data_IF_205080605250
#
_entry.id   IF_205080605250
#
_cell.length_a   1.000
_cell.length_b   1.000
_cell.length_c   1.000
_cell.angle_alpha   90.00
_cell.angle_beta   90.00
_cell.angle_gamma   90.00
#
_symmetry.space_group_name_H-M   'P 1'
#
loop_
_entity.id
_entity.type
_entity.pdbx_description
1 polymer ?
#
# COMPACT_ATOMS: atom_id res chain seq x y z
N UNK A 1 1.00 -18.85 9.22
CA UNK A 1 2.27 -18.53 9.54
C UNK A 1 2.51 -17.54 8.57
N UNK A 2 2.18 -17.27 7.79
CA UNK A 2 2.00 -16.35 6.96
C UNK A 2 2.09 -14.54 7.25
N UNK A 3 0.92 -15.01 8.65
CA UNK A 3 0.20 -13.75 9.10
C UNK A 3 1.32 -13.18 10.57
N UNK A 4 2.11 -13.78 11.01
CA UNK A 4 2.99 -13.31 11.97
C UNK A 4 3.88 -12.53 11.15
N UNK A 5 4.33 -13.27 10.02
CA UNK A 5 5.54 -12.15 9.32
C UNK A 5 5.43 -11.09 9.12
N UNK A 6 3.94 -10.88 8.60
CA UNK A 6 3.48 -9.52 7.81
C UNK A 6 3.49 -8.28 9.05
N UNK A 7 3.23 -8.71 10.31
CA UNK A 7 3.00 -8.05 11.32
C UNK A 7 4.05 -7.39 11.83
N UNK A 8 5.36 -8.78 12.00
CA UNK A 8 6.69 -8.16 12.42
C UNK A 8 7.01 -7.08 11.32
N UNK A 9 7.07 -7.35 10.08
CA UNK A 9 7.57 -6.31 9.06
C UNK A 9 7.03 -4.47 9.17
N UNK A 10 5.48 -4.70 9.13
CA UNK A 10 4.79 -3.84 9.37
C UNK A 10 5.66 -2.97 10.94
N UNK A 11 5.89 -3.75 12.02
CA UNK A 11 6.40 -2.86 13.18
C UNK A 11 7.92 -2.31 12.67
N UNK A 12 8.87 -2.95 12.41
CA UNK A 12 9.85 -2.47 11.53
C UNK A 12 9.82 -1.13 10.88
N UNK A 13 8.75 -1.20 9.69
CA UNK A 13 8.85 -0.32 9.11
C UNK A 13 8.30 0.85 9.85
N UNK A 14 7.11 1.10 10.85
CA UNK A 14 6.54 1.92 11.55
C UNK A 14 7.65 2.66 12.72
N UNK A 15 8.48 1.86 13.37
CA UNK A 15 9.57 1.83 13.86
C UNK A 15 10.58 2.88 13.35
N UNK A 16 10.95 2.56 11.88
CA UNK A 16 11.81 3.18 11.06
C UNK A 16 11.19 4.26 10.40
N UNK A 17 10.36 4.30 10.24
CA UNK A 17 9.77 5.49 9.47
C UNK A 17 9.25 6.86 10.25
N UNK A 18 9.36 6.54 11.65
CA UNK A 18 8.96 7.36 12.64
C UNK A 18 10.08 7.85 13.01
N UNK A 19 11.27 6.89 13.39
CA UNK A 19 12.45 7.39 13.90
C UNK A 19 13.20 7.86 13.19
N UNK A 20 13.41 7.63 11.50
CA UNK A 20 14.10 8.08 10.13
C UNK A 20 13.37 9.40 9.85
N UNK A 21 12.26 9.86 9.52
CA UNK A 21 11.71 10.64 9.12
C UNK A 21 10.47 11.33 10.09
N UNK A 22 9.72 10.93 10.63
CA UNK A 22 8.43 11.67 11.29
C UNK A 22 8.50 12.19 12.34
N UNK A 23 9.57 11.78 13.37
CA UNK A 23 10.19 12.98 14.81
C UNK A 23 11.24 13.79 13.90
N UNK A 24 12.41 13.29 12.97
CA UNK A 24 13.06 14.80 12.15
C UNK A 24 11.93 15.58 11.56
N UNK A 25 11.14 15.08 11.10
CA UNK A 25 10.00 16.03 10.17
C UNK A 25 9.62 17.23 10.87
N UNK A 26 9.47 17.04 12.03
CA UNK A 26 8.67 17.90 13.15
C UNK A 26 9.30 18.79 13.71
N UNK A 27 10.63 18.53 14.06
CA UNK A 27 11.52 19.43 14.19
C UNK A 27 12.16 19.37 15.57
N UNK A 28 12.03 17.97 16.02
CA UNK A 28 11.80 16.96 17.32
C UNK A 28 13.35 16.83 17.74
N UNK A 29 14.39 16.93 18.66
CA UNK A 29 15.20 16.09 19.25
C UNK A 29 15.90 16.48 18.09
N UNK A 30 16.67 17.91 17.34
CA UNK A 30 17.31 18.41 16.74
C UNK A 30 19.05 18.12 16.73
N UNK A 31 19.41 18.18 18.16
CA UNK A 31 20.47 17.61 18.58
C UNK A 31 21.31 16.54 18.11
N UNK A 32 20.18 15.61 18.62
CA UNK A 32 20.35 13.91 18.11
C UNK A 32 20.34 13.53 17.25
N UNK A 33 19.53 14.43 16.04
CA UNK A 33 19.35 14.20 14.74
C UNK A 33 20.53 14.68 14.13
N UNK A 34 21.05 15.67 14.13
CA UNK A 34 22.24 16.25 13.21
C UNK A 34 22.91 15.89 13.87
N UNK A 35 23.17 15.45 15.19
CA UNK A 35 24.82 14.99 15.77
C UNK A 35 25.82 14.08 16.17
N UNK A 36 24.43 13.17 16.47
CA UNK A 36 24.56 12.05 16.88
C UNK A 36 23.71 10.56 16.41
N UNK A 37 22.69 10.74 15.88
CA UNK A 37 22.11 9.85 15.11
C UNK A 37 22.90 9.30 13.49
N UNK A 38 23.50 10.24 12.62
CA UNK A 38 24.24 9.99 11.59
C UNK A 38 25.29 9.36 11.40
N UNK A 39 25.95 9.77 13.30
CA UNK A 39 27.56 9.06 13.45
C UNK A 39 27.17 7.31 13.31
N UNK A 40 25.88 6.47 13.80
CA UNK A 40 25.88 5.41 13.36
C UNK A 40 25.71 4.78 12.69
N UNK A 41 25.77 3.88 12.01
CA UNK A 41 25.54 3.00 10.90
C UNK A 41 24.04 2.65 10.71
N UNK A 42 23.47 2.66 11.37
CA UNK A 42 21.79 2.43 11.81
C UNK A 42 21.41 3.42 11.32
N UNK A 43 21.91 4.93 10.73
CA UNK A 43 21.37 5.98 10.23
C UNK A 43 20.68 5.89 8.78
N UNK A 44 21.92 5.12 8.45
CA UNK A 44 22.32 5.23 6.78
C UNK A 44 21.44 3.23 6.28
N UNK A 45 21.83 2.86 7.20
CA UNK A 45 20.74 1.11 7.14
C UNK A 45 19.44 1.88 6.91
N UNK A 46 18.43 2.54 8.24
CA UNK A 46 17.46 2.95 8.25
C UNK A 46 17.21 3.60 6.83
N UNK A 47 17.62 4.98 6.41
CA UNK A 47 17.61 5.70 5.17
C UNK A 47 17.58 5.22 3.69
N UNK A 48 18.32 3.80 3.72
CA UNK A 48 18.27 3.01 2.52
C UNK A 48 17.96 1.96 2.30
N UNK A 49 16.95 1.19 3.47
CA UNK A 49 15.42 0.59 3.99
C UNK A 49 14.34 1.07 3.50
N UNK A 50 14.40 2.55 4.13
CA UNK A 50 12.85 3.47 3.51
C UNK A 50 12.97 3.12 2.11
N UNK A 51 13.92 4.16 1.57
CA UNK A 51 14.24 3.83 0.11
C UNK A 51 14.16 2.43 -0.66
N UNK A 52 14.98 1.62 -0.16
CA UNK A 52 14.22 0.17 -0.83
C UNK A 52 13.43 -0.42 -0.51
N UNK A 53 12.75 0.07 0.46
CA UNK A 53 11.19 -0.22 0.48
C UNK A 53 10.06 0.14 -0.36
N UNK A 54 10.11 1.45 -0.42
CA UNK A 54 9.46 2.28 -1.80
C UNK A 54 9.22 1.86 -3.22
N UNK A 55 10.76 1.13 -3.54
CA UNK A 55 11.01 0.52 -4.60
C UNK A 55 10.32 -1.01 -4.54
N UNK A 56 10.08 -1.75 -3.72
CA UNK A 56 9.57 -2.45 -3.34
C UNK A 56 7.82 -2.78 -3.18
N UNK A 57 8.06 -1.50 -2.68
CA UNK A 57 5.95 -1.33 -2.52
C UNK A 57 5.93 -0.73 -4.03
N UNK A 58 6.44 0.07 -4.60
CA UNK A 58 5.73 -0.28 -5.99
C UNK A 58 5.88 -1.18 -7.03
N UNK A 59 6.55 -1.90 -6.82
CA UNK A 59 7.02 -3.00 -7.96
C UNK A 59 5.88 -3.90 -7.53
N UNK A 60 5.52 -4.02 -5.92
CA UNK A 60 4.29 -4.67 -5.76
C UNK A 60 3.28 -4.52 -6.22
N UNK A 61 2.72 -3.52 -6.77
CA UNK A 61 1.74 -2.65 -7.19
C UNK A 61 1.13 -3.29 -8.45
N UNK A 62 2.75 -3.61 -9.58
CA UNK A 62 2.36 -4.52 -10.54
C UNK A 62 1.73 -6.15 -9.99
N UNK A 63 2.55 -6.74 -9.67
CA UNK A 63 1.76 -7.86 -8.92
C UNK A 63 0.35 -7.98 -8.74
N UNK A 64 -0.13 -6.75 -7.63
CA UNK A 64 -1.13 -6.61 -7.18
C UNK A 64 -2.64 -6.41 -8.48
N UNK A 65 -1.97 -5.90 -9.01
CA UNK A 65 -2.66 -5.47 -10.56
C UNK A 65 -3.10 -6.79 -11.43
N UNK A 66 -1.91 -7.03 -11.76
CA UNK A 66 -2.04 -8.39 -12.26
C UNK A 66 -2.26 -9.80 -11.76
N UNK A 67 -2.58 -9.76 -10.42
CA UNK A 67 -3.44 -10.59 -9.86
C UNK A 67 -5.17 -10.52 -10.18
N UNK A 68 -5.55 -9.30 -9.94
CA UNK A 68 -6.26 -9.16 -9.84
C UNK A 68 -7.16 -9.52 -11.34
N UNK A 69 -6.29 -8.79 -12.34
CA UNK A 69 -6.67 -9.15 -13.53
C UNK A 69 -6.80 -10.43 -14.19
N UNK A 70 -6.04 -11.26 -13.59
CA UNK A 70 -5.99 -12.49 -13.68
C UNK A 70 -7.49 -13.27 -12.76
N UNK A 71 -7.62 -13.07 -11.85
CA UNK A 71 -9.04 -13.39 -10.98
C UNK A 71 -10.34 -12.82 -11.76
N UNK A 72 -10.22 -11.97 -12.46
CA UNK A 72 -11.70 -11.55 -13.67
C UNK A 72 -11.61 -12.15 -14.60
N UNK A 73 -10.52 -12.07 -15.46
CA UNK A 73 -10.43 -13.01 -16.69
C UNK A 73 -10.18 -14.03 -16.51
N UNK A 74 -9.28 -14.72 -15.78
CA UNK A 74 -9.58 -16.24 -15.62
C UNK A 74 -9.60 -17.18 -14.54
N UNK A 75 -10.78 -16.55 -13.91
CA UNK A 75 -11.41 -17.42 -12.99
C UNK A 75 -11.04 -18.63 -12.20
N UNK A 76 -11.43 -19.68 -13.32
CA UNK A 76 -10.95 -20.96 -13.62
C UNK A 76 -9.47 -21.74 -13.65
N UNK A 77 -8.31 -20.33 -14.01
CA UNK A 77 -6.76 -20.97 -14.01
C UNK A 77 -6.50 -19.87 -12.63
N UNK A 78 -7.31 -19.32 -12.11
CA UNK A 78 -6.58 -18.36 -11.21
C UNK A 78 -5.78 -19.15 -10.39
N UNK A 79 -6.30 -20.11 -9.46
CA UNK A 79 -5.57 -20.92 -8.42
C UNK A 79 -4.48 -21.57 -9.15
N UNK A 80 -4.53 -22.10 -10.26
CA UNK A 80 -3.52 -22.56 -11.29
C UNK A 80 -1.82 -21.81 -11.44
N UNK A 81 -2.41 -20.45 -11.40
CA UNK A 81 -1.52 -19.66 -11.96
C UNK A 81 -0.85 -19.11 -10.50
N UNK A 82 -1.74 -18.78 -9.39
CA UNK A 82 -1.23 -18.67 -8.09
C UNK A 82 -1.25 -19.28 -6.89
N UNK A 83 -0.81 -20.44 -7.63
CA UNK A 83 0.04 -21.59 -6.57
C UNK A 83 1.54 -22.14 -6.56
N UNK A 84 1.70 -22.81 -5.81
CA UNK A 84 3.28 -23.36 -5.23
C UNK A 84 4.14 -22.32 -5.84
N UNK A 85 5.26 -23.03 -6.02
CA UNK A 85 5.75 -21.62 -6.64
C UNK A 85 6.15 -20.93 -7.77
N UNK A 86 4.92 -20.82 -8.00
CA UNK A 86 4.54 -19.62 -9.03
C UNK A 86 4.49 -18.20 -8.01
N UNK A 87 3.63 -18.54 -7.16
CA UNK A 87 3.13 -17.99 -6.36
C UNK A 87 4.19 -17.15 -5.47
N UNK A 88 5.22 -17.85 -5.26
CA UNK A 88 6.45 -17.46 -4.64
C UNK A 88 7.20 -16.09 -5.16
N UNK A 89 7.52 -16.67 -6.68
CA UNK A 89 8.28 -15.94 -7.29
C UNK A 89 7.60 -14.79 -7.80
N UNK A 90 5.85 -14.81 -8.06
CA UNK A 90 5.26 -13.68 -8.52
C UNK A 90 5.58 -12.72 -7.07
N UNK A 91 5.47 -12.91 -5.97
CA UNK A 91 5.57 -12.32 -4.57
C UNK A 91 7.27 -11.82 -4.27
N UNK A 92 7.56 -12.50 -4.55
CA UNK A 92 9.07 -12.25 -4.31
C UNK A 92 9.99 -11.59 -5.43
N UNK A 93 10.04 -11.79 -6.72
CA UNK A 93 10.63 -10.97 -7.49
C UNK A 93 11.01 -9.40 -7.22
N UNK A 94 9.93 -8.39 -6.66
CA UNK A 94 10.51 -7.17 -6.27
C UNK A 94 11.36 -7.05 -5.37
N UNK A 95 11.66 -7.74 -4.97
CA UNK A 95 13.42 -8.49 -4.00
C UNK A 95 14.23 -9.04 -4.77
N UNK A 96 14.19 -9.20 -6.07
CA UNK A 96 15.38 -9.21 -6.85
C UNK A 96 16.03 -7.54 -7.49
N UNK A 97 15.08 -6.65 -7.22
CA UNK A 97 15.37 -5.66 -7.45
C UNK A 97 15.50 -4.57 -6.04
N UNK A 98 14.61 -4.35 -4.98
CA UNK A 98 14.82 -3.75 -4.03
C UNK A 98 16.00 -4.21 -3.14
N UNK A 99 16.74 -5.41 -2.90
CA UNK A 99 17.28 -6.15 -2.09
C UNK A 99 19.12 -5.72 -2.60
N UNK A 100 19.27 -5.62 -4.07
CA UNK A 100 20.30 -5.35 -4.83
C UNK A 100 20.91 -4.05 -4.08
N UNK A 101 19.87 -2.73 -4.51
CA UNK A 101 19.93 -1.44 -4.00
C UNK A 101 20.53 -1.40 -2.74
N UNK A 102 19.56 -1.71 -1.72
CA UNK A 102 19.88 -1.68 -0.31
C UNK A 102 21.32 -2.35 0.05
N UNK A 103 21.82 -3.80 -0.85
CA UNK A 103 23.14 -4.05 -0.28
C UNK A 103 24.15 -2.99 -0.99
N UNK A 104 23.77 -2.69 -1.83
CA UNK A 104 24.72 -1.44 -2.98
C UNK A 104 25.13 -0.37 -1.46
N UNK A 105 24.10 0.02 -0.93
CA UNK A 105 23.95 1.73 -0.23
C UNK A 105 23.68 1.47 0.84
N UNK A 106 23.97 0.31 1.89
CA UNK A 106 23.29 0.69 3.22
C UNK A 106 24.63 1.17 3.94
N UNK A 107 25.55 1.14 3.47
CA UNK A 107 26.75 1.57 4.30
C UNK A 107 27.17 3.17 3.21
N UNK A 108 26.30 3.79 2.95
CA UNK A 108 26.87 4.80 2.61
C UNK A 108 26.78 6.30 4.10
N UNK A 109 27.07 6.90 4.14
CA UNK A 109 27.00 8.09 5.26
C UNK A 109 25.70 9.26 4.61
N UNK A 110 24.95 9.33 6.23
CA UNK A 110 23.88 10.34 5.81
C UNK A 110 23.84 11.26 6.73
N UNK A 111 23.32 12.50 6.33
CA UNK A 111 23.57 13.91 7.01
C UNK A 111 21.75 14.11 7.42
N UNK A 112 21.57 15.06 8.65
CA UNK A 112 20.60 15.17 8.75
C UNK A 112 20.40 16.76 8.85
N UNK A 113 19.69 17.46 8.04
CA UNK A 113 19.64 19.27 7.71
C UNK A 113 18.30 19.79 8.72
N UNK A 114 18.89 20.74 8.85
CA UNK A 114 17.33 21.58 9.03
C UNK A 114 16.62 22.55 7.89
N UNK A 115 15.75 22.24 7.35
CA UNK A 115 14.88 22.77 6.25
C UNK A 115 14.39 24.53 6.63
N UNK A 116 14.40 25.36 5.66
CA UNK A 116 13.49 26.22 5.66
C UNK A 116 12.29 26.51 6.71
N UNK A 117 11.83 25.22 6.58
CA UNK A 117 9.96 24.82 7.35
C UNK A 117 10.50 24.70 8.85
N UNK A 118 12.22 24.14 9.28
CA UNK A 118 12.28 24.25 10.58
C UNK A 118 12.08 22.28 10.77
N UNK A 119 11.91 21.67 9.32
CA UNK A 119 11.88 20.68 9.73
C UNK A 119 13.10 20.21 9.39
N UNK A 120 13.51 18.55 10.06
CA UNK A 120 14.57 17.88 10.02
C UNK A 120 15.03 16.98 8.81
N UNK A 121 15.65 16.88 7.79
CA UNK A 121 15.90 16.13 6.23
C UNK A 121 16.90 15.45 6.63
N UNK A 122 16.88 14.07 6.19
CA UNK A 122 17.87 13.08 5.79
C UNK A 122 17.94 13.09 4.30
N UNK A 123 19.28 12.89 3.74
CA UNK A 123 20.13 12.60 2.73
C UNK A 123 21.50 12.13 2.73
N UNK A 124 22.27 11.41 2.02
CA UNK A 124 23.19 10.71 1.21
C UNK A 124 24.43 12.21 1.42
N UNK A 125 25.24 11.88 2.72
CA UNK A 125 26.40 13.24 2.69
C UNK A 125 27.25 13.25 1.31
N UNK A 126 27.25 12.48 0.39
CA UNK A 126 28.13 12.46 -0.90
C UNK A 126 27.05 13.06 -1.47
N UNK A 127 27.16 14.03 -2.30
CA UNK A 127 25.77 14.78 -3.42
C UNK A 127 26.06 14.05 -4.22
N UNK A 128 26.59 13.64 -4.72
CA UNK A 128 26.75 12.20 -6.50
C UNK A 128 26.21 11.34 -5.66
N UNK A 129 26.54 10.49 -4.80
CA UNK A 129 25.59 9.83 -4.63
C UNK A 129 24.30 9.93 -4.51
N UNK A 130 23.90 10.76 -3.49
CA UNK A 130 22.29 11.22 -3.66
C UNK A 130 21.78 12.15 -4.85
N UNK A 131 22.10 12.35 -5.55
CA UNK A 131 21.87 12.40 -7.22
C UNK A 131 21.58 11.19 -7.65
N UNK A 132 22.80 10.12 -7.39
CA UNK A 132 22.59 8.86 -8.42
C UNK A 132 21.19 8.11 -7.75
N UNK A 133 21.69 8.21 -6.88
CA UNK A 133 20.07 7.30 -6.08
C UNK A 133 18.65 7.66 -6.22
N UNK A 134 18.83 9.13 -6.20
CA UNK A 134 16.75 9.50 -6.49
C UNK A 134 16.51 9.36 -8.54
N UNK A 135 17.92 9.39 -9.00
CA UNK A 135 17.82 8.86 -10.21
C UNK A 135 17.29 7.48 -10.65
N UNK A 136 17.94 6.72 -10.07
CA UNK A 136 17.56 4.94 -9.65
C UNK A 136 16.05 4.98 -9.18
N UNK A 137 15.78 5.60 -7.91
CA UNK A 137 14.29 5.62 -7.38
C UNK A 137 13.22 5.95 -8.61
N UNK A 138 14.06 7.38 -9.40
CA UNK A 138 12.83 7.80 -10.31
C UNK A 138 12.75 6.92 -11.35
N UNK A 139 13.87 6.33 -12.26
CA UNK A 139 13.84 5.23 -13.48
C UNK A 139 12.83 4.25 -12.96
N UNK A 140 13.06 3.88 -11.45
CA UNK A 140 12.48 2.51 -11.24
C UNK A 140 10.36 2.83 -11.04
N UNK A 141 10.29 3.85 -10.81
CA UNK A 141 8.85 4.39 -10.22
C UNK A 141 8.73 4.29 -11.43
N UNK A 142 9.37 5.11 -12.00
CA UNK A 142 8.56 5.98 -13.83
C UNK A 142 8.18 4.35 -14.52
N UNK A 143 9.09 3.36 -14.38
CA UNK A 143 8.79 2.01 -15.23
C UNK A 143 7.54 1.45 -14.39
N UNK A 144 7.95 1.52 -13.39
CA UNK A 144 6.80 0.40 -12.75
C UNK A 144 5.24 1.24 -12.55
N UNK A 145 4.90 2.27 -12.93
CA UNK A 145 4.03 3.63 -13.15
C UNK A 145 3.85 3.14 -14.53
N UNK A 146 4.52 3.06 -15.51
CA UNK A 146 4.31 2.73 -16.95
C UNK A 146 3.85 1.79 -17.29
N UNK A 147 4.13 0.44 -16.36
CA UNK A 147 3.67 -0.88 -16.25
C UNK A 147 2.22 -0.95 -15.82
N UNK A 148 2.10 -0.35 -14.62
CA UNK A 148 0.97 -0.01 -13.54
C UNK A 148 0.04 0.56 -14.96
N UNK A 149 -0.16 1.58 -14.98
CA UNK A 149 -0.93 1.87 -15.99
C UNK A 149 -1.82 1.44 -17.35
N UNK A 150 -1.01 0.43 -17.87
CA UNK A 150 -1.10 -0.32 -19.41
C UNK A 150 -2.11 -1.47 -18.41
N UNK A 151 -1.59 -2.03 -17.10
CA UNK A 151 -2.28 -3.29 -16.81
C UNK A 151 -3.61 -2.46 -16.21
N UNK A 152 -3.98 -1.16 -15.80
CA UNK A 152 -4.89 -0.92 -15.08
C UNK A 152 -5.99 -0.19 -16.15
N UNK A 153 -5.17 0.05 -17.39
CA UNK A 153 -5.96 0.25 -18.37
C UNK A 153 -6.84 -0.98 -18.80
N UNK A 154 -5.93 -2.24 -19.15
CA UNK A 154 -6.89 -3.63 -19.31
C UNK A 154 -7.28 -4.15 -18.15
N UNK A 155 -7.00 -3.90 -17.10
CA UNK A 155 -8.35 -4.42 -15.82
C UNK A 155 -9.64 -3.62 -15.88
N UNK A 156 -9.49 -2.24 -16.25
CA UNK A 156 -10.48 -1.24 -16.31
C UNK A 156 -11.47 -1.93 -18.14
N UNK A 157 -10.66 -2.09 -19.11
CA UNK A 157 -11.33 -3.06 -19.94
C UNK A 157 -12.11 -4.19 -19.73
N UNK A 158 -11.34 -5.01 -19.10
CA UNK A 158 -11.90 -6.20 -18.68
C UNK A 158 -13.28 -6.11 -17.53
N UNK A 159 -13.12 -5.43 -16.21
CA UNK A 159 -13.75 -4.95 -15.44
C UNK A 159 -15.46 -4.81 -16.60
N UNK A 160 -15.09 -3.89 -17.40
CA UNK A 160 -16.22 -3.09 -17.77
C UNK A 160 -17.22 -4.03 -19.08
N UNK A 161 -16.32 -5.26 -19.62
CA UNK A 161 -16.58 -6.25 -20.49
C UNK A 161 -18.02 -7.02 -19.51
N UNK A 162 -17.46 -7.50 -18.22
CA UNK A 162 -17.76 -8.64 -17.32
C UNK A 162 -18.78 -7.93 -16.52
N UNK A 163 -19.48 -6.45 -16.56
CA UNK A 163 -20.30 -5.57 -15.74
C UNK A 163 -21.22 -5.94 -17.15
N UNK A 164 -20.98 -5.65 -18.56
CA UNK A 164 -22.06 -5.87 -19.93
C UNK A 164 -22.43 -7.00 -19.59
N UNK A 165 -21.92 -7.97 -19.69
CA UNK A 165 -21.63 -9.41 -19.61
C UNK A 165 -23.20 -9.88 -18.44
N UNK A 166 -22.46 -9.57 -17.01
CA UNK A 166 -23.32 -9.80 -16.10
C UNK A 166 -24.74 -9.17 -15.98
N UNK A 167 -24.63 -7.92 -16.73
CA UNK A 167 -26.88 -7.55 -16.82
C UNK A 167 -27.31 -8.15 -17.39
N UNK A 168 -26.75 -9.15 -18.16
CA UNK A 168 -27.77 -9.75 -19.10
C UNK A 168 -27.60 -11.33 -18.57
N UNK A 169 -26.99 -11.72 -17.84
CA UNK A 169 -27.41 -13.05 -17.01
C UNK A 169 -27.46 -12.71 -15.25
N UNK A 170 -28.37 -13.44 -14.95
CA UNK A 170 -29.32 -13.27 -13.76
C UNK A 170 -28.58 -12.94 -12.40
N UNK A 171 -29.16 -12.27 -11.53
CA UNK A 171 -28.78 -11.76 -10.08
C UNK A 171 -28.10 -12.56 -9.53
N UNK A 172 -27.55 -13.73 -9.09
CA UNK A 172 -26.97 -14.53 -8.31
C UNK A 172 -25.44 -14.05 -8.18
N UNK A 173 -24.50 -13.91 -9.22
CA UNK A 173 -23.53 -13.63 -9.51
C UNK A 173 -22.85 -12.06 -8.90
N UNK A 174 -24.13 -11.11 -8.21
CA UNK A 174 -23.78 -9.69 -7.63
C UNK A 174 -22.84 -9.78 -6.80
N UNK A 175 -22.79 -10.93 -6.03
CA UNK A 175 -21.76 -10.45 -4.47
C UNK A 175 -20.78 -10.45 -5.21
N UNK A 176 -19.84 -11.85 -5.77
CA UNK A 176 -18.67 -11.72 -5.77
C UNK A 176 -18.02 -10.69 -7.04
N UNK A 177 -19.00 -10.48 -7.80
CA UNK A 177 -18.61 -9.80 -8.87
C UNK A 177 -18.36 -7.92 -8.26
N UNK A 178 -19.19 -7.82 -7.19
CA UNK A 178 -19.08 -6.55 -6.53
C UNK A 178 -18.03 -6.64 -5.65
N UNK A 179 -17.32 -7.29 -5.09
CA UNK A 179 -16.00 -7.60 -4.27
C UNK A 179 -15.19 -7.31 -5.49
N UNK A 180 -14.71 -8.29 -6.82
CA UNK A 180 -13.73 -7.50 -7.36
C UNK A 180 -13.58 -6.29 -8.44
N UNK A 181 -15.07 -5.96 -8.54
CA UNK A 181 -14.90 -4.45 -9.09
C UNK A 181 -14.53 -3.50 -7.96
N UNK A 182 -14.53 -3.80 -6.40
CA UNK A 182 -14.29 -3.17 -5.59
C UNK A 182 -12.59 -2.92 -5.82
N UNK A 183 -12.23 -4.26 -5.81
CA UNK A 183 -10.78 -4.37 -5.78
C UNK A 183 -10.17 -4.05 -7.04
N UNK A 184 -10.44 -3.65 -7.98
CA UNK A 184 -10.16 -3.23 -9.15
C UNK A 184 -9.96 -1.63 -8.46
N UNK A 185 -11.03 -0.88 -8.44
CA UNK A 185 -10.92 0.57 -7.87
C UNK A 185 -10.33 0.76 -7.01
N UNK A 186 -9.84 -0.11 -6.15
CA UNK A 186 -8.25 0.05 -5.29
C UNK A 186 -6.99 -0.32 -5.62
N UNK A 187 -6.91 -0.93 -6.79
CA UNK A 187 -5.53 -1.04 -7.63
C UNK A 187 -5.72 0.42 -8.55
N UNK A 188 -6.81 0.75 -9.24
CA UNK A 188 -6.78 2.43 -9.26
C UNK A 188 -6.42 3.42 -8.32
N UNK A 189 -7.07 3.28 -7.31
CA UNK A 189 -6.55 4.51 -6.79
C UNK A 189 -5.00 4.14 -5.89
N UNK A 190 -4.61 2.64 -5.90
CA UNK A 190 -3.09 3.07 -5.72
C UNK A 190 -2.29 3.40 -6.76
N UNK A 191 -2.97 3.06 -8.11
CA UNK A 191 -2.19 3.79 -9.40
C UNK A 191 -2.15 5.38 -9.14
N UNK A 192 -2.69 5.83 -8.80
CA UNK A 192 -3.46 7.38 -8.70
C UNK A 192 -2.11 7.92 -7.82
N UNK A 193 -2.13 7.17 -6.38
CA UNK A 193 -0.84 7.29 -5.55
C UNK A 193 0.66 7.45 -5.80
N UNK A 194 0.78 5.94 -6.89
CA UNK A 194 2.02 5.97 -7.50
C UNK A 194 2.62 7.22 -8.51
N UNK A 195 1.05 7.45 -9.05
CA UNK A 195 1.44 8.44 -10.15
C UNK A 195 1.77 9.78 -9.10
N UNK A 196 0.97 10.28 -8.29
CA UNK A 196 1.14 11.54 -7.33
C UNK A 196 2.36 11.28 -6.88
N UNK A 197 3.34 9.93 -6.51
CA UNK A 197 4.59 9.77 -6.29
C UNK A 197 5.75 10.20 -7.26
N UNK A 198 5.79 9.69 -8.28
CA UNK A 198 6.04 9.77 -9.77
C UNK A 198 6.40 11.69 -9.67
N UNK A 199 5.21 12.45 -9.58
CA UNK A 199 4.90 14.02 -10.33
C UNK A 199 5.58 14.85 -9.09
N UNK A 200 5.60 14.29 -7.89
CA UNK A 200 6.92 14.81 -7.13
C UNK A 200 7.99 14.75 -6.98
N UNK A 201 8.56 13.73 -7.12
CA UNK A 201 10.29 13.15 -7.25
C UNK A 201 10.24 13.54 -8.76
N UNK A 202 9.43 14.11 -9.70
CA UNK A 202 10.09 14.80 -10.42
C UNK A 202 10.22 15.96 -10.71
N UNK A 203 9.01 16.51 -9.75
CA UNK A 203 9.40 18.09 -9.46
C UNK A 203 10.53 18.25 -8.14
N UNK A 204 10.63 17.37 -7.55
CA UNK A 204 11.66 17.64 -6.45
C UNK A 204 13.35 18.15 -7.50
N UNK A 205 13.47 17.35 -8.34
CA UNK A 205 15.08 16.81 -9.52
C UNK A 205 14.59 17.99 -9.79
N UNK A 206 13.61 19.05 -10.51
CA UNK A 206 13.60 20.01 -11.27
C UNK A 206 13.46 21.01 -10.47
N UNK A 207 12.97 21.02 -9.30
CA UNK A 207 13.55 22.12 -8.30
C UNK A 207 14.78 22.20 -7.99
N UNK A 208 15.54 21.27 -7.45
CA UNK A 208 16.79 21.45 -7.24
C UNK A 208 17.56 21.77 -8.89
N UNK A 209 17.80 21.40 -9.72
CA UNK A 209 17.65 21.99 -11.13
C UNK A 209 18.18 22.95 -11.26
N UNK A 210 16.86 23.56 -10.83
CA UNK A 210 16.34 25.33 -11.28
C UNK A 210 16.75 26.18 -9.73
N UNK A 211 17.67 25.49 -9.10
CA UNK A 211 18.06 26.32 -7.89
C UNK A 211 16.72 27.21 -7.02
N UNK A 212 15.45 26.04 -6.60
CA UNK A 212 14.47 26.70 -6.20
C UNK A 212 14.26 25.94 -5.02
N UNK A 213 15.23 25.83 -3.52
CA UNK A 213 15.47 25.12 -2.64
C UNK A 213 14.47 25.11 -1.97
N UNK A 214 13.58 26.33 -1.55
CA UNK A 214 12.15 26.12 -0.63
C UNK A 214 11.41 24.68 -1.34
N UNK A 215 11.35 25.68 -3.05
CA UNK A 215 9.91 24.61 -3.60
C UNK A 215 10.32 22.83 -3.15
N UNK A 216 11.65 22.67 -3.44
CA UNK A 216 12.35 21.45 -3.43
C UNK A 216 12.25 20.71 -2.05
N UNK A 217 11.93 21.42 -0.75
CA UNK A 217 12.26 21.22 0.36
C UNK A 217 10.34 21.13 1.00
N UNK A 218 9.68 21.89 -0.10
CA UNK A 218 8.24 21.41 0.16
C UNK A 218 7.53 20.09 -0.96
N UNK A 219 8.35 20.21 -1.70
CA UNK A 219 7.99 19.40 -2.60
C UNK A 219 8.40 17.42 -2.02
N UNK A 220 9.78 18.18 -0.67
CA UNK A 220 10.46 16.65 0.15
C UNK A 220 9.39 16.40 1.37
N UNK A 221 8.56 17.36 1.60
CA UNK A 221 7.34 17.01 2.83
C UNK A 221 6.50 16.19 2.26
N UNK A 222 6.32 17.07 1.33
CA UNK A 222 4.97 16.03 0.42
C UNK A 222 4.98 14.85 0.07
N UNK A 223 6.53 14.31 -0.43
CA UNK A 223 7.01 13.45 -0.85
C UNK A 223 6.69 11.86 -0.14
N UNK A 224 7.36 12.81 1.54
CA UNK A 224 6.89 11.29 2.36
C UNK A 224 5.81 11.48 2.67
N UNK A 225 4.88 12.29 3.01
CA UNK A 225 3.38 12.02 3.05
C UNK A 225 3.05 10.68 2.36
N UNK A 226 2.94 11.33 1.04
CA UNK A 226 2.60 10.18 -0.41
C UNK A 226 3.34 8.79 -0.41
N UNK A 227 4.71 8.97 0.16
CA UNK A 227 5.09 7.82 0.56
C UNK A 227 4.51 6.67 1.42
N UNK A 228 4.46 6.88 2.79
CA UNK A 228 3.77 6.85 3.98
C UNK A 228 2.29 6.37 3.24
N UNK A 229 1.60 7.05 2.53
CA UNK A 229 0.16 6.40 1.96
C UNK A 229 0.34 5.10 1.00
N UNK A 230 0.78 5.55 0.13
CA UNK A 230 1.62 4.65 -0.73
C UNK A 230 2.02 3.38 -0.08
N UNK A 231 2.87 3.17 0.94
CA UNK A 231 3.50 2.05 1.95
C UNK A 231 2.35 1.44 2.53
N UNK A 232 1.80 2.01 3.27
CA UNK A 232 0.42 1.54 4.08
C UNK A 232 -1.19 1.35 3.07
N UNK A 233 -1.32 1.92 1.89
CA UNK A 233 -2.20 1.49 1.03
C UNK A 233 -2.72 0.32 1.25
N UNK A 234 -2.01 -1.03 0.73
CA UNK A 234 -1.99 -2.23 0.95
C UNK A 234 -2.60 -2.58 2.01
N UNK A 235 -2.10 -2.90 3.26
CA UNK A 235 -2.45 -3.26 4.94
C UNK A 235 -3.85 -2.82 4.73
N UNK A 236 -3.93 -1.08 4.65
CA UNK A 236 -5.42 -0.77 5.00
C UNK A 236 -6.36 -1.66 3.76
N UNK A 237 -6.21 -1.33 2.81
CA UNK A 237 -6.98 -1.91 1.53
C UNK A 237 -7.63 -3.58 1.91
N UNK A 238 -6.37 -4.16 2.52
CA UNK A 238 -6.81 -5.50 3.38
C UNK A 238 -7.78 -5.61 4.24
N UNK A 239 -7.48 -4.61 5.34
CA UNK A 239 -8.40 -4.39 6.15
C UNK A 239 -10.32 -3.95 5.94
N UNK A 240 -9.68 -3.38 4.61
CA UNK A 240 -11.12 -2.83 4.34
C UNK A 240 -11.85 -4.11 3.15
N UNK A 241 -11.41 -4.71 3.06
CA UNK A 241 -12.03 -6.00 2.17
C UNK A 241 -12.40 -7.29 2.65
N UNK A 242 -11.49 -7.67 3.52
CA UNK A 242 -11.84 -8.82 4.46
C UNK A 242 -12.28 -8.94 5.48
N UNK A 243 -13.56 -9.39 5.98
CA UNK A 243 -14.06 -9.42 7.02
C UNK A 243 -13.31 -9.95 8.33
N UNK A 244 -12.81 -11.19 7.59
CA UNK A 244 -11.79 -11.62 8.56
C UNK A 244 -10.70 -11.22 9.03
N UNK A 245 -10.16 -10.12 8.33
CA UNK A 245 -8.73 -9.63 8.64
C UNK A 245 -8.78 -8.58 9.49
N UNK A 246 -10.44 -7.77 9.24
CA UNK A 246 -10.99 -6.41 9.87
C UNK A 246 -11.12 -7.32 11.28
N UNK A 247 -11.80 -8.04 11.63
CA UNK A 247 -12.41 -9.01 12.67
C UNK A 247 -11.00 -9.63 13.90
N UNK A 248 -10.13 -9.87 13.08
CA UNK A 248 -9.10 -10.40 13.83
C UNK A 248 -8.24 -8.74 13.86
N UNK A 249 -8.18 -7.74 13.42
CA UNK A 249 -7.43 -6.55 13.58
C UNK A 249 -8.44 -5.84 14.54
N UNK A 250 -10.08 -5.85 14.80
CA UNK A 250 -10.54 -5.14 15.72
C UNK A 250 -10.04 -6.39 17.16
N UNK A 251 -10.13 -7.64 17.29
CA UNK A 251 -10.05 -8.15 18.40
C UNK A 251 -7.93 -7.76 18.68
N UNK A 252 -7.24 -7.43 17.98
CA UNK A 252 -5.61 -7.48 18.45
C UNK A 252 -5.66 -6.14 19.22
N UNK A 253 -6.66 -5.16 18.76
CA UNK A 253 -6.43 -3.61 19.61
C UNK A 253 -7.34 -3.41 20.93
N UNK A 254 -8.07 -4.73 21.00
CA UNK A 254 -8.35 -4.64 22.18
C UNK A 254 -10.16 -3.76 22.23
N UNK A 255 -10.36 -4.01 20.87
CA UNK A 255 -11.99 -2.97 20.84
C UNK A 255 -12.89 -3.92 20.14
N UNK A 256 -12.77 -5.48 21.24
CA UNK A 256 -14.04 -6.68 20.82
C UNK A 256 -15.18 -6.10 21.10
N UNK A 257 -15.57 -5.39 22.32
CA UNK A 257 -16.53 -4.93 23.10
C UNK A 257 -17.67 -4.12 21.49
N UNK A 258 -16.56 -3.30 20.72
CA UNK A 258 -17.43 -2.59 19.54
C UNK A 258 -17.63 -3.74 18.32
N UNK A 259 -17.32 -4.88 17.99
CA UNK A 259 -17.78 -5.68 17.49
C UNK A 259 -19.23 -6.83 17.96
N UNK A 260 -19.44 -6.88 18.46
CA UNK A 260 -20.39 -7.82 19.48
C UNK A 260 -21.99 -6.55 19.15
N UNK A 261 -21.66 -5.10 19.64
CA UNK A 261 -22.47 -4.37 19.42
C UNK A 261 -22.61 -4.18 17.60
N UNK A 262 -22.35 -4.97 16.86
CA UNK A 262 -22.60 -4.91 15.34
C UNK A 262 -23.59 -6.01 14.74
N UNK A 263 -22.99 -7.20 15.40
CA UNK A 263 -23.26 -8.34 15.47
C UNK A 263 -24.88 -9.61 15.96
N UNK A 264 -24.70 -7.62 17.26
CA UNK A 264 -26.73 -8.03 17.78
C UNK A 264 -27.78 -7.25 17.18
N UNK A 265 -27.34 -6.36 16.16
CA UNK A 265 -27.67 -5.37 15.14
C UNK A 265 -28.57 -6.33 13.98
N UNK A 266 -27.73 -7.58 13.60
CA UNK A 266 -28.22 -7.66 12.22
C UNK A 266 -29.04 -9.30 12.67
N UNK A 267 -28.57 -9.82 14.27
CA UNK A 267 -29.68 -10.55 14.29
C UNK A 267 -30.48 -10.60 15.14
N UNK A 268 -31.57 -9.87 15.31
CA UNK A 268 -32.99 -9.29 15.59
C UNK A 268 -33.89 -9.46 14.32
N UNK A 269 -33.65 -11.11 14.18
CA UNK A 269 -34.77 -12.01 13.72
C UNK A 269 -35.87 -11.01 13.17
N UNK A 270 -36.14 -11.08 11.71
CA UNK A 270 -37.78 -10.56 11.21
C UNK A 270 -38.19 -12.04 11.17
N UNK A 271 -38.83 -11.74 12.79
CA UNK A 271 -39.99 -12.91 13.01
C UNK A 271 -40.95 -12.47 11.83
N UNK A 272 -41.20 -13.14 11.07
CA UNK A 272 -42.39 -13.27 9.82
C UNK A 272 -43.41 -13.28 10.96
N UNK A 273 -44.12 -12.16 11.18
CA UNK A 273 -45.44 -12.83 11.76
C UNK A 273 -46.23 -12.82 10.77
N UNK A 274 -46.96 -14.62 11.33
CA UNK A 274 -47.42 -15.22 10.35
C UNK A 274 -48.94 -14.57 11.27
N UNK A 275 -49.79 -13.93 10.11
CA UNK A 275 -50.92 -13.61 10.90
C UNK A 275 -51.74 -14.59 11.75
N UNK A 276 -52.06 -15.16 13.03
CA UNK A 276 -52.70 -15.87 13.49
C UNK A 276 -54.04 -16.36 13.19
N UNK A 277 -54.47 -15.88 11.91
CA UNK A 277 -55.76 -16.24 10.95
C UNK A 277 -55.65 -17.35 10.08
N UNK A 278 -54.65 -18.10 9.90
CA UNK A 278 -54.14 -19.08 8.75
C UNK A 278 -53.91 -19.84 8.77
N UNK A 279 -53.86 -20.03 10.64
CA UNK A 279 -53.61 -21.80 11.00
C UNK A 279 -55.07 -22.51 11.37
N UNK A 280 -56.22 -21.69 11.13
CA UNK A 280 -57.66 -21.95 12.14
C UNK A 280 -58.34 -23.03 10.80
N UNK A 281 -57.60 -23.38 9.43
CA UNK A 281 -59.04 -24.16 8.04
C UNK A 281 -58.45 -25.18 7.95
N UNK A 282 -57.84 -25.93 8.78
CA UNK A 282 -57.40 -27.26 9.00
C UNK A 282 -57.30 -28.86 9.51
N UNK A 283 -58.35 -28.34 10.54
CA UNK A 283 -59.31 -29.41 11.58
C UNK A 283 -60.66 -28.83 11.77
N UNK A 284 -61.59 -29.06 10.91
CA UNK A 284 -63.17 -28.93 11.27
C UNK A 284 -63.70 -29.50 10.15
N UNK A 285 -63.59 -31.27 10.08
CA UNK A 285 -65.28 -31.85 9.66
C UNK A 285 -64.23 -33.21 9.38
#
# INVERSE_FOLDING_TARGET
>A
MLENNFTGIYLIFIVEEYITFRIPQIGLFEDFYINIFPKYLISGICYTYSIAQTIFSSLTGITITLNRFIAIKYPTKYDYIWSSWRLILLCTWPLFISVPVFIIFYKSEVEYAITFVGSISVYYKDLYLKYFIWYIVLTIHFIALFINIILNGILVYTVKKLDILNKINDNKRKKEVKLEVTMAKFAIVYCTFLTLLVCVEAGMIIAITSKTIEVAEILLTSYVLVETVTVFFTPYTLLFLSYDFCEKFIFFIGCSKLWFLKKNKNTLVKAIKIPANVIKTKFTI
#
